data_IF_016931960724
#
_entry.id   IF_016931960724
#
_cell.length_a   1.000
_cell.length_b   1.000
_cell.length_c   1.000
_cell.angle_alpha   90.00
_cell.angle_beta   90.00
_cell.angle_gamma   90.00
#
_symmetry.space_group_name_H-M   'P 1'
#
loop_
_entity.id
_entity.type
_entity.pdbx_description
1 polymer ?
#
# COMPACT_ATOMS: atom_id res chain seq x y z
N UNK A 1 30.38 13.76 42.69
CA UNK A 1 31.10 13.50 41.26
C UNK A 1 30.10 13.07 40.31
N UNK A 2 29.27 13.49 39.50
CA UNK A 2 28.24 12.14 38.83
C UNK A 2 28.97 12.94 37.54
N UNK A 3 29.40 11.04 36.62
CA UNK A 3 30.35 11.26 35.70
C UNK A 3 29.02 10.26 34.75
N UNK A 4 28.91 11.42 34.21
CA UNK A 4 27.97 11.05 32.27
C UNK A 4 28.11 10.02 31.95
N UNK A 5 26.93 9.11 31.17
CA UNK A 5 26.97 7.98 30.33
C UNK A 5 26.47 8.61 28.75
N UNK A 6 27.38 8.24 28.33
CA UNK A 6 27.21 8.59 27.04
C UNK A 6 28.13 7.73 25.98
N UNK A 7 27.63 6.94 26.35
CA UNK A 7 28.14 5.21 24.85
C UNK A 7 26.80 5.33 23.84
N UNK A 8 26.91 5.83 22.49
CA UNK A 8 26.16 6.06 21.28
C UNK A 8 25.50 4.67 21.19
N UNK A 9 23.87 4.27 20.80
CA UNK A 9 23.45 3.55 20.75
C UNK A 9 24.20 2.85 19.33
N UNK A 10 24.61 1.37 19.30
CA UNK A 10 25.31 0.91 18.37
C UNK A 10 24.15 -0.11 17.70
N UNK A 11 23.56 0.72 16.40
CA UNK A 11 22.43 -0.11 15.71
C UNK A 11 23.32 -1.37 15.21
N UNK A 12 22.37 -2.55 14.85
CA UNK A 12 23.27 -3.39 14.25
C UNK A 12 23.21 -3.17 13.30
N UNK A 13 24.39 -3.54 12.45
CA UNK A 13 24.90 -3.20 11.30
C UNK A 13 24.06 -3.54 10.35
N UNK A 14 23.41 -3.64 9.45
CA UNK A 14 22.25 -3.76 8.16
C UNK A 14 23.65 -4.31 7.23
N UNK A 15 24.24 -5.32 7.27
CA UNK A 15 24.21 -6.26 6.24
C UNK A 15 24.01 -5.49 5.18
N UNK A 16 23.83 -5.04 4.05
CA UNK A 16 23.31 -5.40 2.73
C UNK A 16 22.63 -6.46 1.81
N UNK A 17 21.57 -6.74 2.42
CA UNK A 17 20.63 -7.72 1.91
C UNK A 17 20.58 -7.43 1.02
N UNK A 18 21.48 -8.12 -0.46
CA UNK A 18 21.09 -8.37 -2.02
C UNK A 18 19.68 -8.41 -2.17
N UNK A 19 18.98 -7.34 -2.66
CA UNK A 19 17.59 -7.83 -2.74
C UNK A 19 17.62 -8.76 -3.97
N UNK A 20 17.55 -9.97 -3.87
CA UNK A 20 16.88 -10.58 -4.87
C UNK A 20 15.72 -10.65 -5.41
N UNK A 21 15.35 -9.75 -6.73
CA UNK A 21 14.19 -9.33 -6.73
C UNK A 21 13.20 -10.77 -7.04
N UNK A 22 12.96 -11.22 -5.81
CA UNK A 22 11.65 -12.55 -5.75
C UNK A 22 10.71 -12.19 -6.79
N UNK A 23 10.86 -12.93 -8.23
CA UNK A 23 10.45 -12.67 -9.06
C UNK A 23 8.87 -13.32 -8.98
N UNK A 24 7.57 -12.17 -8.49
CA UNK A 24 6.41 -12.91 -8.44
C UNK A 24 6.12 -12.79 -9.90
N UNK A 25 6.34 -14.04 -10.14
CA UNK A 25 6.28 -15.01 -11.59
C UNK A 25 4.61 -15.39 -11.19
N UNK A 26 3.70 -14.56 -11.20
CA UNK A 26 2.26 -15.05 -11.46
C UNK A 26 2.48 -14.93 -12.94
N UNK A 27 1.86 -15.71 -13.52
CA UNK A 27 2.07 -15.88 -15.01
C UNK A 27 1.07 -14.72 -15.53
N UNK A 28 1.67 -13.78 -16.08
CA UNK A 28 1.16 -12.10 -16.36
C UNK A 28 -0.38 -13.08 -17.33
N UNK A 29 -1.12 -12.61 -17.04
CA UNK A 29 -2.22 -12.47 -17.99
C UNK A 29 -1.94 -10.73 -17.88
N UNK A 30 -1.62 -10.43 -19.22
CA UNK A 30 -2.00 -8.90 -19.17
C UNK A 30 -2.40 -8.44 -18.50
N UNK A 31 -2.44 -7.04 -17.05
CA UNK A 31 -3.36 -6.66 -16.87
C UNK A 31 -3.97 -5.71 -17.68
N UNK A 32 -5.10 -5.76 -17.82
CA UNK A 32 -6.31 -5.22 -18.69
C UNK A 32 -6.35 -3.76 -17.86
N UNK A 33 -6.14 -2.76 -18.18
CA UNK A 33 -6.33 -1.28 -17.83
C UNK A 33 -7.98 -0.74 -18.35
N UNK A 34 -8.68 -0.41 -17.33
CA UNK A 34 -10.03 -0.05 -17.99
C UNK A 34 -9.86 1.57 -17.85
N UNK A 35 -10.37 2.05 -19.10
CA UNK A 35 -10.58 3.64 -18.89
C UNK A 35 -11.49 4.37 -19.14
N UNK A 36 -12.96 3.64 -18.84
CA UNK A 36 -14.35 4.20 -18.67
C UNK A 36 -13.87 5.10 -17.37
N UNK A 37 -14.90 5.87 -17.02
CA UNK A 37 -15.28 6.37 -15.52
C UNK A 37 -15.45 5.29 -14.97
N UNK A 38 -14.65 5.12 -13.32
CA UNK A 38 -14.67 4.22 -12.24
C UNK A 38 -16.21 4.11 -11.81
N UNK A 39 -17.13 5.29 -11.94
CA UNK A 39 -17.70 5.75 -11.39
C UNK A 39 -19.29 4.79 -12.14
N UNK A 40 -18.85 4.39 -13.42
CA UNK A 40 -19.46 3.43 -13.89
C UNK A 40 -19.96 2.53 -13.63
N UNK A 41 -18.68 1.64 -12.82
CA UNK A 41 -18.99 0.15 -12.18
C UNK A 41 -18.83 0.55 -10.51
N UNK A 42 -18.41 1.45 -9.95
CA UNK A 42 -18.23 1.70 -8.34
C UNK A 42 -18.96 2.75 -8.05
N UNK A 43 -19.57 3.03 -6.83
CA UNK A 43 -20.29 3.85 -6.23
C UNK A 43 -18.98 4.59 -4.90
N UNK A 44 -18.41 5.48 -5.20
CA UNK A 44 -17.10 5.89 -4.43
C UNK A 44 -17.88 6.65 -3.71
N UNK A 45 -17.60 6.19 -2.02
CA UNK A 45 -17.74 7.06 -0.90
C UNK A 45 -16.87 8.18 -0.72
N UNK A 46 -17.50 9.27 0.43
CA UNK A 46 -16.48 10.01 1.52
C UNK A 46 -16.11 9.28 2.46
N UNK A 47 -16.05 7.93 2.59
CA UNK A 47 -15.60 7.59 4.08
C UNK A 47 -14.17 7.37 3.58
N UNK A 48 -12.99 7.61 4.12
CA UNK A 48 -11.89 6.96 4.51
C UNK A 48 -11.40 5.89 5.29
N UNK A 49 -10.63 5.07 4.40
CA UNK A 49 -10.63 3.48 5.39
C UNK A 49 -8.83 3.80 5.60
N UNK A 50 -7.92 4.81 5.29
CA UNK A 50 -6.78 4.85 5.83
C UNK A 50 -6.10 5.89 5.14
N UNK A 51 -5.14 5.97 5.51
CA UNK A 51 -3.64 7.17 4.77
C UNK A 51 -2.41 6.21 4.29
N UNK A 52 -2.50 6.47 2.71
CA UNK A 52 -0.92 5.45 2.59
C UNK A 52 0.19 6.74 2.12
N UNK A 53 1.10 5.95 1.46
CA UNK A 53 2.27 7.07 1.53
C UNK A 53 1.72 8.26 0.55
N UNK A 54 1.69 8.07 -0.38
CA UNK A 54 1.11 8.70 -1.92
C UNK A 54 -0.42 9.11 -1.97
N UNK A 55 -1.76 9.20 -0.53
CA UNK A 55 -2.83 9.46 -0.71
C UNK A 55 -3.80 8.43 0.23
N UNK A 56 -5.00 9.05 -0.23
CA UNK A 56 -6.40 8.47 1.03
C UNK A 56 -7.09 7.20 0.70
N UNK A 57 -6.87 6.08 1.13
CA UNK A 57 -7.95 4.68 0.68
C UNK A 57 -9.15 5.19 1.17
N UNK A 58 -10.38 5.36 0.27
CA UNK A 58 -11.64 5.57 0.78
C UNK A 58 -12.49 4.22 0.26
N UNK A 59 -13.49 4.24 0.88
CA UNK A 59 -14.77 2.78 0.96
C UNK A 59 -15.39 2.94 -0.71
N UNK A 60 -15.61 2.34 -1.20
CA UNK A 60 -16.22 2.16 -2.45
C UNK A 60 -17.20 0.94 -2.18
N UNK A 61 -18.06 1.02 -2.73
CA UNK A 61 -19.17 -0.52 -3.33
C UNK A 61 -19.59 -0.28 -4.48
N UNK A 62 -19.20 -1.50 -5.55
CA UNK A 62 -19.22 -2.29 -6.48
C UNK A 62 -20.93 -2.26 -6.95
N UNK A 63 -21.08 -1.82 -7.97
CA UNK A 63 -23.07 -1.18 -8.11
C UNK A 63 -23.75 -2.79 -8.40
N UNK A 64 -23.07 -3.35 -9.14
CA UNK A 64 -23.73 -4.84 -9.60
C UNK A 64 -24.11 -6.08 -8.31
N UNK A 65 -22.95 -5.70 -7.53
CA UNK A 65 -23.27 -6.99 -6.16
C UNK A 65 -23.20 -6.11 -5.51
N UNK A 66 -23.27 -5.12 -4.91
CA UNK A 66 -23.40 -4.46 -3.73
C UNK A 66 -21.73 -4.98 -2.89
N UNK A 67 -21.03 -5.08 -3.34
CA UNK A 67 -19.49 -5.56 -2.64
C UNK A 67 -18.94 -4.49 -2.35
N UNK A 68 -18.13 -4.58 -1.01
CA UNK A 68 -17.44 -3.16 -0.94
C UNK A 68 -16.37 -3.86 -0.70
N UNK A 69 -15.21 -2.36 -1.72
CA UNK A 69 -13.74 -2.72 -1.84
C UNK A 69 -13.33 -1.42 -1.53
N UNK A 70 -11.82 -1.28 -1.32
CA UNK A 70 -10.84 -0.44 -0.92
C UNK A 70 -10.28 0.25 -2.68
N UNK A 71 -10.40 1.63 -2.44
CA UNK A 71 -9.78 2.73 -3.56
C UNK A 71 -8.62 3.35 -3.23
N UNK A 72 -7.73 2.96 -3.95
CA UNK A 72 -6.48 3.43 -3.44
C UNK A 72 -5.87 4.38 -5.06
#
# INVERSE_FOLDING_TARGET
>A
MLTNANSPPKFPNQQQQQQNPAQFMLGKASLQIKKNAITDDYKVTSQVLGLGINGRVLEIFHKRSGEKYALK
#
